data_IF_572073595428
#
_entry.id   IF_572073595428
#
_cell.length_a   1.000
_cell.length_b   1.000
_cell.length_c   1.000
_cell.angle_alpha   90.00
_cell.angle_beta   90.00
_cell.angle_gamma   90.00
#
_symmetry.space_group_name_H-M   'P 1'
#
loop_
_entity.id
_entity.type
_entity.pdbx_description
1 polymer ?
#
# COMPACT_ATOMS: atom_id res chain seq x y z
N UNK A 1 -8.59 -75.27 4.73
CA UNK A 1 -7.40 -74.66 6.24
C UNK A 1 -6.46 -74.12 5.08
N UNK A 2 -6.11 -72.83 4.75
CA UNK A 2 -5.12 -71.62 4.85
C UNK A 2 -5.36 -70.66 4.41
N UNK A 3 -5.34 -69.80 5.89
CA UNK A 3 -4.53 -68.61 6.27
C UNK A 3 -4.59 -67.51 5.47
N UNK A 4 -5.11 -66.34 4.66
CA UNK A 4 -4.67 -65.11 4.63
C UNK A 4 -5.36 -63.78 4.30
N UNK A 5 -5.77 -63.74 6.47
CA UNK A 5 -6.20 -62.41 6.75
C UNK A 5 -5.12 -61.97 7.37
N UNK A 6 -5.19 -60.70 6.92
CA UNK A 6 -3.81 -59.33 6.90
C UNK A 6 -3.06 -58.83 6.29
N UNK A 7 -3.02 -57.32 6.16
CA UNK A 7 -2.26 -56.67 5.31
C UNK A 7 -3.39 -56.11 4.66
N UNK A 8 -3.55 -54.84 3.96
CA UNK A 8 -3.12 -53.46 4.56
C UNK A 8 -4.26 -52.22 4.31
N UNK A 9 -5.07 -51.86 4.95
CA UNK A 9 -5.81 -51.04 5.07
C UNK A 9 -5.15 -49.87 5.31
N UNK A 10 -4.26 -49.99 6.05
CA UNK A 10 -3.22 -48.45 7.03
C UNK A 10 -2.47 -48.06 5.87
N UNK A 11 -1.61 -48.47 4.77
CA UNK A 11 -0.77 -48.43 3.95
C UNK A 11 -1.36 -47.10 3.02
N UNK A 12 -2.53 -47.46 2.24
CA UNK A 12 -3.15 -46.22 1.60
C UNK A 12 -3.58 -44.84 2.48
N UNK A 13 -3.98 -45.64 3.50
CA UNK A 13 -4.60 -44.18 4.33
C UNK A 13 -3.54 -43.33 4.74
N UNK A 14 -2.06 -44.13 4.97
CA UNK A 14 -0.87 -43.28 5.55
C UNK A 14 -0.37 -42.71 4.16
N UNK A 15 -0.55 -43.61 2.52
CA UNK A 15 0.12 -43.02 1.62
C UNK A 15 -0.57 -41.50 1.39
N UNK A 16 -1.91 -41.53 1.22
CA UNK A 16 -2.97 -40.84 1.35
C UNK A 16 -2.59 -39.87 2.48
N UNK A 17 -2.63 -39.66 3.29
CA UNK A 17 -2.21 -38.68 4.43
C UNK A 17 -0.56 -37.62 3.79
N UNK A 18 0.33 -38.92 3.49
CA UNK A 18 1.49 -38.29 3.53
C UNK A 18 1.50 -37.71 2.02
N UNK A 19 0.77 -38.11 1.13
CA UNK A 19 0.59 -36.99 -0.33
C UNK A 19 -0.39 -35.86 -0.11
N UNK A 20 -0.95 -36.26 1.29
CA UNK A 20 -1.88 -34.43 1.37
C UNK A 20 -0.85 -33.89 2.27
N UNK A 21 -0.03 -34.38 2.86
CA UNK A 21 0.99 -33.44 3.87
C UNK A 21 1.80 -32.82 3.15
N UNK A 22 2.14 -33.77 1.76
CA UNK A 22 3.40 -33.65 0.78
C UNK A 22 2.56 -31.96 0.07
N UNK A 23 1.63 -31.91 -0.50
CA UNK A 23 0.97 -31.23 -1.34
C UNK A 23 0.70 -29.83 0.09
N UNK A 24 0.65 -30.13 1.70
CA UNK A 24 0.79 -29.07 2.12
C UNK A 24 1.81 -28.45 2.17
N UNK A 25 3.07 -29.07 2.03
CA UNK A 25 4.25 -28.13 1.53
C UNK A 25 4.56 -26.95 0.34
N UNK A 26 3.40 -27.15 -0.18
CA UNK A 26 3.28 -26.62 -1.41
C UNK A 26 3.53 -24.96 -1.35
N UNK A 27 4.40 -24.50 -1.50
CA UNK A 27 5.03 -22.48 -1.52
C UNK A 27 3.84 -21.81 -1.70
N UNK A 28 3.34 -22.38 -3.17
CA UNK A 28 2.31 -21.84 -3.93
C UNK A 28 1.43 -21.45 -3.50
N UNK A 29 0.75 -22.64 -2.35
CA UNK A 29 -0.39 -22.41 -1.39
C UNK A 29 -0.67 -21.51 -0.52
N UNK A 30 0.68 -21.16 0.47
CA UNK A 30 1.28 -20.58 1.30
C UNK A 30 0.98 -18.62 0.28
N UNK A 31 1.74 -18.61 -0.89
CA UNK A 31 1.81 -17.30 -1.69
C UNK A 31 -0.01 -16.81 -1.85
N UNK A 32 -0.57 -18.09 -2.63
CA UNK A 32 -2.21 -18.18 -2.63
C UNK A 32 -3.25 -17.75 -1.17
N UNK A 33 -2.73 -18.30 -0.10
CA UNK A 33 -2.98 -17.81 0.95
C UNK A 33 -2.59 -16.67 1.79
N UNK A 34 -1.58 -16.13 1.13
CA UNK A 34 -1.42 -14.93 1.89
C UNK A 34 -1.97 -13.69 0.75
N UNK A 35 -2.25 -13.87 -0.52
CA UNK A 35 -2.84 -13.27 -1.43
C UNK A 35 -4.06 -12.37 -0.98
N UNK A 36 -4.98 -13.84 -0.44
CA UNK A 36 -6.41 -14.01 -0.21
C UNK A 36 -6.68 -13.09 1.16
N UNK A 37 -5.24 -13.18 2.03
CA UNK A 37 -5.57 -12.16 3.44
C UNK A 37 -5.32 -11.08 3.09
N UNK A 38 -3.97 -10.22 2.24
CA UNK A 38 -3.92 -9.00 1.79
C UNK A 38 -5.50 -8.87 1.29
N UNK A 39 -6.30 -8.94 0.13
CA UNK A 39 -7.43 -8.38 -0.07
C UNK A 39 -8.83 -8.73 0.87
N UNK A 40 -8.55 -9.42 1.86
CA UNK A 40 -9.48 -9.66 2.98
C UNK A 40 -9.42 -7.93 3.77
N UNK A 41 -7.56 -7.93 4.22
CA UNK A 41 -7.39 -6.80 4.74
C UNK A 41 -7.78 -5.45 4.00
N UNK A 42 -7.18 -4.99 2.58
CA UNK A 42 -7.97 -4.53 1.26
C UNK A 42 -9.28 -3.96 1.33
N UNK A 43 -10.15 -4.65 1.86
CA UNK A 43 -11.55 -4.70 1.94
C UNK A 43 -11.90 -4.00 3.36
N UNK A 44 -10.83 -3.90 4.31
CA UNK A 44 -11.32 -3.30 5.80
C UNK A 44 -10.73 -1.44 5.57
N UNK A 45 -9.93 -1.60 3.99
CA UNK A 45 -10.00 0.18 3.77
C UNK A 45 -11.09 0.64 3.66
N UNK A 46 -11.54 1.49 4.14
CA UNK A 46 -12.74 2.02 4.33
C UNK A 46 -12.54 3.34 3.01
N UNK A 47 -13.05 2.93 1.82
CA UNK A 47 -13.16 4.57 0.34
C UNK A 47 -13.74 5.47 1.23
N UNK A 48 -12.66 6.71 0.40
CA UNK A 48 -13.42 7.87 1.06
C UNK A 48 -14.81 8.82 0.16
N UNK A 49 -15.50 9.09 1.60
CA UNK A 49 -16.79 9.65 0.97
C UNK A 49 -16.62 10.66 -0.58
N UNK A 50 -17.57 11.06 -1.04
CA UNK A 50 -16.98 12.55 -2.39
C UNK A 50 -16.99 13.47 -1.49
N UNK A 51 -17.31 13.64 -0.34
CA UNK A 51 -17.51 14.84 0.36
C UNK A 51 -16.58 14.90 1.43
N UNK A 52 -15.62 13.60 1.89
CA UNK A 52 -14.45 13.92 2.44
C UNK A 52 -13.70 14.32 1.34
N UNK A 53 -13.07 13.55 -0.11
CA UNK A 53 -12.62 13.89 -1.09
C UNK A 53 -12.54 15.41 -1.07
N UNK A 54 -13.39 16.07 -1.39
CA UNK A 54 -13.74 17.56 -1.51
C UNK A 54 -13.05 18.42 -0.09
N UNK A 55 -13.19 17.60 1.13
CA UNK A 55 -12.40 18.42 2.36
C UNK A 55 -10.78 18.18 1.82
N UNK A 56 -10.55 17.37 1.86
CA UNK A 56 -9.16 16.57 2.06
C UNK A 56 -8.39 17.60 0.63
N UNK A 57 -8.87 17.57 -0.35
CA UNK A 57 -8.37 18.48 -1.26
C UNK A 57 -8.23 20.27 -1.51
N UNK A 58 -9.46 20.73 -0.58
CA UNK A 58 -9.55 21.91 -0.37
C UNK A 58 -8.48 22.71 0.41
N UNK A 59 -8.81 21.52 1.42
CA UNK A 59 -7.38 22.06 2.38
C UNK A 59 -5.94 22.27 1.60
N UNK A 60 -5.52 21.28 1.12
CA UNK A 60 -4.56 21.65 -0.22
C UNK A 60 -4.72 22.13 -0.87
N UNK A 61 -5.69 22.91 -1.64
CA UNK A 61 -5.76 23.99 -2.29
C UNK A 61 -5.62 25.38 -1.30
N UNK A 62 -5.80 25.34 -0.36
CA UNK A 62 -5.99 26.64 0.64
C UNK A 62 -4.71 26.68 1.30
N UNK A 63 -4.12 25.61 1.38
CA UNK A 63 -2.65 25.76 2.12
C UNK A 63 -1.75 26.09 0.37
N UNK A 64 -1.95 25.38 -0.77
CA UNK A 64 -0.96 26.35 -1.71
C UNK A 64 -1.31 27.75 -2.32
N UNK A 65 -2.60 28.06 -2.01
CA UNK A 65 -2.43 29.52 -2.01
C UNK A 65 -2.12 30.34 -1.21
N UNK A 66 -1.93 29.62 0.10
CA UNK A 66 -1.13 30.56 1.45
C UNK A 66 0.31 30.33 0.78
N UNK A 67 1.03 29.35 0.47
CA UNK A 67 2.19 28.95 0.26
C UNK A 67 2.66 30.12 -0.94
N UNK A 68 1.72 30.57 -1.88
CA UNK A 68 1.69 30.93 -3.15
C UNK A 68 1.73 32.63 -2.88
N UNK A 69 1.04 33.07 -2.12
CA UNK A 69 0.90 34.47 -1.61
C UNK A 69 2.10 34.81 -0.45
N UNK A 70 2.79 34.03 0.44
CA UNK A 70 4.16 34.14 0.56
C UNK A 70 5.08 34.06 -0.36
N UNK A 71 5.42 33.53 -1.32
CA UNK A 71 6.11 33.14 -1.88
C UNK A 71 6.50 34.35 -2.93
N UNK A 72 4.61 35.14 -3.28
CA UNK A 72 4.64 35.88 -3.99
C UNK A 72 5.59 37.58 -3.50
N UNK A 73 4.64 37.55 -1.89
CA UNK A 73 5.11 38.57 -1.02
C UNK A 73 6.68 38.64 -1.11
N UNK A 74 7.47 37.24 -0.84
CA UNK A 74 8.49 37.23 -0.59
C UNK A 74 9.15 37.56 -1.70
N UNK A 75 8.99 37.35 -3.17
CA UNK A 75 9.51 37.81 -4.49
C UNK A 75 9.58 39.42 -4.50
N UNK A 76 8.69 39.89 -3.97
CA UNK A 76 8.39 41.22 -4.26
C UNK A 76 9.40 41.99 -3.06
N UNK A 77 9.39 41.47 -2.20
CA UNK A 77 10.42 42.24 -0.85
C UNK A 77 11.87 42.31 -1.35
N UNK A 78 12.37 41.33 -1.68
CA UNK A 78 13.55 40.42 -1.93
C UNK A 78 13.87 41.45 -3.61
N UNK A 79 13.10 41.70 -4.27
CA UNK A 79 12.80 42.13 -5.60
C UNK A 79 12.70 43.91 -5.36
N UNK A 80 12.29 44.26 -4.22
CA UNK A 80 12.40 45.90 -3.97
C UNK A 80 14.00 46.20 -3.11
N UNK A 81 14.63 45.11 -2.39
CA UNK A 81 16.15 44.94 -1.64
C UNK A 81 16.39 45.14 -2.62
N UNK A 82 16.83 43.90 -3.33
CA UNK A 82 17.96 43.94 -5.04
C UNK A 82 17.75 45.35 -5.54
N UNK A 83 16.81 46.14 -5.83
CA UNK A 83 16.75 47.42 -6.56
C UNK A 83 17.37 48.35 -5.55
N UNK A 84 17.34 48.39 -4.74
CA UNK A 84 17.04 49.35 -3.08
C UNK A 84 19.05 49.08 -3.13
N UNK A 85 19.51 47.95 -3.02
CA UNK A 85 20.46 47.45 -2.67
C UNK A 85 21.82 48.05 -4.04
N UNK A 86 21.13 47.56 -5.25
CA UNK A 86 22.14 47.39 -6.66
C UNK A 86 21.60 48.41 -7.76
N UNK A 87 20.11 48.93 -7.67
CA UNK A 87 19.53 50.06 -8.47
C UNK A 87 19.83 51.26 -8.48
N UNK A 88 21.56 51.61 -8.06
CA UNK A 88 21.97 52.63 -8.14
C UNK A 88 23.39 51.82 -9.42
N UNK A 89 22.75 52.04 -10.93
CA UNK A 89 23.46 51.86 -12.18
C UNK A 89 24.36 53.15 -11.98
N UNK A 90 25.31 53.38 -11.44
CA UNK A 90 26.24 54.34 -11.27
C UNK A 90 26.49 55.15 -12.99
N UNK A 91 26.05 56.11 -13.77
CA UNK A 91 26.07 56.59 -14.63
C UNK A 91 24.89 55.81 -15.47
#
# INVERSE_FOLDING_TARGET
>A
MARRVVDEPSEDVVANAKKERAARRNPFARIALFIRQVIGELKKVVTPTRKELFSFTGVVLVFVVIMMAIVWGLDQFFGWIVLFVFGTPGI
#
